data_IF_629811181494
#
_entry.id   IF_629811181494
#
_cell.length_a   1.000
_cell.length_b   1.000
_cell.length_c   1.000
_cell.angle_alpha   90.00
_cell.angle_beta   90.00
_cell.angle_gamma   90.00
#
_symmetry.space_group_name_H-M   'P 1'
#
loop_
_entity.id
_entity.type
_entity.pdbx_description
1 polymer ?
#
# COMPACT_ATOMS: atom_id res chain seq x y z
N UNK A 1 -9.76 24.75 17.16
CA UNK A 1 -8.52 23.98 17.11
C UNK A 1 -9.19 22.14 16.87
N UNK A 2 -9.11 21.79 15.56
CA UNK A 2 -9.57 20.52 15.09
C UNK A 2 -8.40 19.20 15.89
N UNK A 3 -9.59 18.26 16.01
CA UNK A 3 -9.39 17.43 16.36
C UNK A 3 -7.75 16.25 15.76
N UNK A 4 -6.92 15.81 15.95
CA UNK A 4 -6.25 15.41 14.95
C UNK A 4 -6.70 14.16 14.80
N UNK A 5 -6.98 13.67 13.11
CA UNK A 5 -7.49 12.62 13.03
C UNK A 5 -6.30 11.32 13.31
N UNK A 6 -6.22 9.77 13.64
CA UNK A 6 -5.70 8.55 14.18
C UNK A 6 -4.52 8.52 12.93
N UNK A 7 -4.33 8.77 11.77
CA UNK A 7 -3.66 8.77 10.58
C UNK A 7 -2.82 9.99 11.00
N UNK A 8 -2.99 11.66 11.45
CA UNK A 8 -1.87 12.35 11.80
C UNK A 8 -1.34 11.70 12.84
N UNK A 9 -1.78 11.63 13.94
CA UNK A 9 -1.42 11.10 15.10
C UNK A 9 -0.30 9.91 15.19
N UNK A 10 -0.22 9.07 14.19
CA UNK A 10 0.09 8.34 13.36
C UNK A 10 1.77 8.63 12.98
N UNK A 11 1.19 9.43 12.36
CA UNK A 11 2.43 10.37 11.27
C UNK A 11 3.36 11.12 12.58
N UNK A 12 3.02 11.80 13.03
CA UNK A 12 3.77 12.06 14.03
C UNK A 12 4.87 11.04 14.99
N UNK A 13 3.84 10.28 15.28
CA UNK A 13 4.71 9.23 16.27
C UNK A 13 5.68 8.47 15.36
N UNK A 14 5.85 8.53 14.19
CA UNK A 14 6.40 7.63 13.58
C UNK A 14 7.42 8.71 12.36
N UNK A 15 7.39 10.11 12.59
CA UNK A 15 7.88 11.06 11.93
C UNK A 15 9.28 10.67 11.75
N UNK A 16 10.47 10.33 12.50
CA UNK A 16 11.79 9.87 12.25
C UNK A 16 11.74 8.60 11.57
N UNK A 17 10.58 7.68 11.47
CA UNK A 17 10.92 6.52 10.53
C UNK A 17 10.78 6.81 8.73
N UNK A 18 11.86 7.18 8.28
CA UNK A 18 12.26 8.25 6.80
C UNK A 18 12.19 7.10 5.90
N UNK A 19 13.43 6.02 6.08
CA UNK A 19 13.62 5.06 5.38
C UNK A 19 12.96 3.47 5.47
N UNK A 20 12.30 3.00 4.99
CA UNK A 20 12.52 1.54 4.77
C UNK A 20 12.53 0.45 3.48
N UNK A 21 12.67 -0.70 3.50
CA UNK A 21 12.98 -1.39 2.63
C UNK A 21 11.92 -2.86 2.84
N UNK A 22 11.76 -3.41 1.74
CA UNK A 22 11.05 -4.66 1.44
C UNK A 22 12.02 -5.94 1.96
N UNK A 23 11.38 -6.39 3.26
CA UNK A 23 12.10 -7.61 3.95
C UNK A 23 12.21 -8.86 2.90
N UNK A 24 13.36 -8.93 2.34
CA UNK A 24 13.59 -10.10 1.13
C UNK A 24 14.70 -11.16 1.85
N UNK A 25 14.43 -12.33 1.31
CA UNK A 25 15.74 -13.82 2.04
C UNK A 25 16.80 -12.97 1.63
N UNK A 26 17.41 -12.77 0.87
CA UNK A 26 18.68 -12.51 0.32
C UNK A 26 19.53 -11.40 0.97
N UNK A 27 18.64 -10.88 1.93
CA UNK A 27 19.11 -9.46 2.77
C UNK A 27 19.34 -10.23 4.51
N UNK A 28 18.74 -11.34 4.28
CA UNK A 28 18.44 -11.86 6.17
C UNK A 28 20.20 -11.84 6.39
N UNK A 29 20.90 -12.17 6.34
CA UNK A 29 22.12 -12.56 7.30
C UNK A 29 22.87 -11.05 7.65
N UNK A 30 22.83 -9.88 6.06
CA UNK A 30 23.36 -8.86 6.31
C UNK A 30 22.71 -8.31 7.45
N UNK A 31 20.97 -8.02 7.47
CA UNK A 31 19.89 -7.35 8.30
C UNK A 31 20.35 -7.56 9.49
N UNK A 32 20.77 -8.92 10.10
CA UNK A 32 21.13 -9.14 11.01
C UNK A 32 22.02 -8.69 12.00
N UNK A 33 23.07 -8.73 10.94
CA UNK A 33 24.14 -7.99 11.03
C UNK A 33 24.56 -6.47 11.88
N UNK A 34 23.50 -5.88 11.07
CA UNK A 34 23.21 -4.55 10.77
C UNK A 34 22.69 -4.19 9.74
N UNK A 35 21.51 -3.04 9.78
CA UNK A 35 20.62 -2.07 9.12
C UNK A 35 20.84 -0.79 9.21
N UNK A 36 22.08 -0.01 8.62
CA UNK A 36 22.71 1.20 9.18
C UNK A 36 22.00 2.21 7.33
N UNK A 37 20.99 2.70 8.41
CA UNK A 37 20.39 3.75 7.14
C UNK A 37 18.76 3.35 7.21
N UNK A 38 18.90 1.87 7.94
CA UNK A 38 17.35 1.77 7.70
C UNK A 38 16.49 2.09 8.92
N UNK A 39 14.93 2.67 8.61
CA UNK A 39 14.60 3.24 10.01
C UNK A 39 13.13 2.14 10.30
N UNK A 40 12.62 1.17 9.32
CA UNK A 40 11.28 0.36 9.66
C UNK A 40 12.08 -1.01 8.00
N UNK A 41 10.70 -1.85 8.77
CA UNK A 41 10.78 -2.93 7.83
C UNK A 41 9.91 -3.46 7.24
N UNK A 42 9.29 -3.40 5.99
CA UNK A 42 8.23 -4.17 4.89
C UNK A 42 8.26 -5.65 4.71
N UNK A 43 7.20 -6.29 5.08
CA UNK A 43 6.60 -7.97 4.67
C UNK A 43 5.41 -8.19 3.86
N UNK A 44 5.63 -8.55 3.04
CA UNK A 44 4.45 -8.90 2.20
C UNK A 44 3.40 -10.42 3.07
N UNK A 45 2.46 -10.02 3.78
CA UNK A 45 1.73 -10.40 4.21
C UNK A 45 1.64 -11.97 4.17
N UNK A 46 1.07 -12.53 2.61
CA UNK A 46 0.86 -13.56 2.15
C UNK A 46 2.37 -14.28 2.18
N UNK A 47 3.53 -13.66 1.88
CA UNK A 47 4.52 -14.52 2.21
C UNK A 47 5.17 -14.41 3.45
N UNK A 48 4.02 -14.05 4.72
CA UNK A 48 4.82 -14.15 5.56
C UNK A 48 3.71 -14.85 7.20
N UNK A 49 2.56 -14.77 6.99
CA UNK A 49 1.40 -15.17 7.59
C UNK A 49 1.56 -16.86 7.87
N UNK A 50 1.88 -17.48 7.06
CA UNK A 50 1.82 -18.81 7.02
C UNK A 50 3.12 -19.38 7.21
N UNK A 51 4.19 -19.01 7.04
CA UNK A 51 5.71 -19.66 7.03
C UNK A 51 6.23 -19.14 8.37
N UNK A 52 7.07 -20.49 8.80
CA UNK A 52 7.18 -21.00 9.94
C UNK A 52 9.78 -21.05 9.47
N UNK A 53 10.37 -21.61 10.72
CA UNK A 53 11.20 -22.01 10.31
C UNK A 53 12.31 -20.62 10.32
N UNK A 54 13.41 -20.84 9.86
CA UNK A 54 14.21 -19.03 9.69
C UNK A 54 13.45 -17.67 9.10
N UNK A 55 12.81 -18.42 8.35
CA UNK A 55 11.84 -16.44 7.75
C UNK A 55 11.05 -16.34 8.75
N UNK A 56 10.81 -16.96 9.68
CA UNK A 56 10.08 -16.30 10.69
C UNK A 56 10.80 -15.77 11.75
N UNK A 57 11.80 -16.82 12.29
CA UNK A 57 13.18 -16.25 13.22
C UNK A 57 13.19 -14.56 13.02
N UNK A 58 13.83 -14.87 11.50
CA UNK A 58 14.52 -13.62 11.26
C UNK A 58 13.31 -12.25 11.39
N UNK A 59 12.36 -12.51 10.66
CA UNK A 59 10.90 -10.92 10.82
C UNK A 59 10.93 -11.08 12.97
N UNK A 60 11.10 -12.40 13.12
CA UNK A 60 10.92 -12.08 14.87
C UNK A 60 12.08 -11.20 15.46
N UNK A 61 13.39 -11.71 15.32
CA UNK A 61 15.04 -11.04 15.17
C UNK A 61 14.49 -9.69 15.33
N UNK A 62 14.46 -9.31 13.91
CA UNK A 62 14.01 -7.76 13.33
C UNK A 62 12.92 -7.08 13.98
N UNK A 63 11.98 -7.31 14.14
CA UNK A 63 10.98 -6.98 14.88
C UNK A 63 11.39 -6.27 16.80
N UNK A 64 12.25 -7.04 17.15
CA UNK A 64 12.58 -6.98 18.23
C UNK A 64 13.58 -5.26 18.52
N UNK A 65 14.24 -4.69 17.12
CA UNK A 65 14.75 -3.57 17.06
C UNK A 65 14.29 -3.19 16.00
N UNK A 66 13.53 -3.24 15.13
CA UNK A 66 12.96 -2.05 13.75
C UNK A 66 11.28 -2.13 13.65
N UNK A 67 10.61 -1.18 13.61
CA UNK A 67 9.30 -1.55 13.61
C UNK A 67 9.05 -2.11 12.28
N UNK A 68 8.22 -3.20 12.03
CA UNK A 68 7.92 -3.70 10.63
C UNK A 68 6.58 -3.29 10.49
N UNK A 69 6.32 -2.80 9.01
CA UNK A 69 4.78 -2.70 8.60
C UNK A 69 4.45 -3.43 8.27
N UNK A 70 3.27 -4.05 7.59
CA UNK A 70 2.71 -5.20 7.00
C UNK A 70 2.18 -4.73 5.86
N UNK A 71 2.38 -5.70 4.51
CA UNK A 71 1.60 -5.02 3.46
C UNK A 71 0.93 -6.28 2.84
N UNK A 72 -0.28 -6.43 2.33
CA UNK A 72 -0.85 -7.40 1.74
C UNK A 72 -1.58 -6.95 0.27
N UNK A 73 -1.41 -7.71 -0.23
CA UNK A 73 -1.85 -7.84 -2.03
C UNK A 73 -3.53 -8.65 -2.36
N UNK A 74 -3.40 -9.15 -1.36
CA UNK A 74 -4.88 -10.28 -1.14
C UNK A 74 -6.48 -9.86 -0.76
N UNK A 75 -6.47 -8.79 0.03
CA UNK A 75 -7.48 -8.33 0.74
C UNK A 75 -8.58 -8.03 0.08
N UNK A 76 -8.26 -8.19 -1.46
CA UNK A 76 -9.15 -7.74 -2.60
C UNK A 76 -9.98 -6.73 -1.95
N UNK A 77 -9.93 -5.57 -1.86
CA UNK A 77 -10.73 -4.71 -1.50
C UNK A 77 -12.13 -4.05 -2.42
N UNK A 78 -11.61 -4.23 -3.47
CA UNK A 78 -12.72 -4.13 -4.33
C UNK A 78 -13.46 -5.25 -4.84
N UNK A 79 -13.25 -6.14 -4.45
CA UNK A 79 -13.79 -7.64 -5.24
C UNK A 79 -14.93 -7.85 -4.81
N UNK A 80 -16.10 -8.30 -5.68
CA UNK A 80 -17.54 -8.74 -5.14
C UNK A 80 -17.91 -9.69 -4.25
N UNK A 81 -16.91 -10.65 -3.89
CA UNK A 81 -17.55 -11.46 -2.67
C UNK A 81 -16.89 -11.01 -1.26
N UNK A 82 -17.36 -11.37 -0.53
CA UNK A 82 -17.33 -11.29 0.85
C UNK A 82 -15.53 -11.83 1.05
N UNK A 83 -15.40 -10.99 2.48
CA UNK A 83 -13.71 -11.31 2.80
C UNK A 83 -13.37 -13.02 2.53
N UNK A 84 -12.42 -13.69 2.31
CA UNK A 84 -11.90 -15.12 2.67
C UNK A 84 -11.34 -15.16 4.30
N UNK A 85 -12.58 -15.87 4.93
CA UNK A 85 -12.64 -15.86 6.27
C UNK A 85 -11.29 -16.71 6.61
N UNK A 86 -10.69 -17.42 5.96
CA UNK A 86 -9.21 -18.20 6.43
C UNK A 86 -7.85 -16.84 5.78
N UNK A 87 -8.04 -15.91 5.12
CA UNK A 87 -6.85 -14.89 4.96
C UNK A 87 -7.36 -14.12 5.94
N UNK A 88 -8.55 -13.66 6.56
CA UNK A 88 -8.34 -12.79 7.60
C UNK A 88 -7.82 -13.11 9.20
N UNK A 89 -8.05 -14.39 9.34
CA UNK A 89 -7.56 -14.88 10.42
C UNK A 89 -5.90 -15.20 10.67
N UNK A 90 -5.58 -15.72 9.27
CA UNK A 90 -4.00 -15.73 8.89
C UNK A 90 -3.30 -14.20 9.21
N UNK A 91 -3.94 -13.18 8.54
CA UNK A 91 -3.77 -12.07 8.66
C UNK A 91 -3.82 -10.97 10.12
N UNK A 92 -5.04 -11.86 10.85
CA UNK A 92 -5.03 -11.17 11.94
C UNK A 92 -3.76 -11.78 13.27
N UNK A 93 -3.33 -12.94 12.91
CA UNK A 93 -2.76 -13.73 13.92
C UNK A 93 -1.32 -13.20 13.17
N UNK A 94 -1.07 -12.68 11.74
CA UNK A 94 0.33 -11.85 12.21
C UNK A 94 0.73 -10.55 12.23
N UNK A 95 -0.60 -9.88 12.38
CA UNK A 95 -0.41 -8.30 13.09
C UNK A 95 -0.53 -8.64 14.47
N UNK A 96 -1.25 -9.04 15.18
CA UNK A 96 -1.02 -9.83 15.99
C UNK A 96 0.61 -9.93 17.02
N UNK A 97 1.46 -10.76 15.83
CA UNK A 97 2.60 -11.03 16.01
C UNK A 97 3.72 -10.24 16.02
N UNK A 98 3.24 -8.99 14.78
CA UNK A 98 3.94 -8.89 14.51
C UNK A 98 4.14 -6.95 14.99
N UNK A 99 2.68 -6.78 15.79
CA UNK A 99 2.40 -5.51 16.12
C UNK A 99 2.60 -4.01 15.22
N UNK A 100 2.51 -3.97 14.22
CA UNK A 100 2.65 -3.32 13.06
C UNK A 100 2.47 -1.86 13.50
N UNK A 101 3.02 -0.85 13.10
CA UNK A 101 2.38 0.73 13.30
C UNK A 101 1.30 0.98 12.62
N UNK A 102 1.56 0.25 11.31
CA UNK A 102 0.32 0.41 10.14
C UNK A 102 0.48 -0.98 9.24
N UNK A 103 -0.80 -1.02 8.88
CA UNK A 103 -0.85 -2.37 7.43
C UNK A 103 -1.44 -1.43 6.08
N UNK A 104 -1.15 -2.37 5.58
CA UNK A 104 -1.52 -1.64 4.21
C UNK A 104 -2.39 -3.16 3.21
N UNK A 105 -2.79 -2.36 2.03
CA UNK A 105 -3.27 -3.48 0.83
C UNK A 105 -3.89 -2.74 -0.58
N UNK A 106 -4.04 -2.86 -1.34
CA UNK A 106 -3.91 -2.51 -2.51
C UNK A 106 -5.96 -1.56 -2.95
N UNK A 107 -6.13 -0.97 -3.28
CA UNK A 107 -7.07 -0.87 -3.93
C UNK A 107 -7.78 -1.29 -5.14
N UNK A 108 -7.74 -2.86 -5.55
CA UNK A 108 -7.89 -4.10 -6.27
C UNK A 108 -8.91 -4.55 -6.22
N UNK A 109 -9.24 -5.55 -6.49
CA UNK A 109 -9.50 -7.11 -6.44
C UNK A 109 -8.34 -8.18 -6.66
N UNK A 110 -8.60 -9.55 -6.20
CA UNK A 110 -7.83 -10.13 -6.85
C UNK A 110 -8.23 -11.62 -6.62
N UNK A 111 -10.10 -11.74 -5.72
CA UNK A 111 -10.94 -12.60 -5.93
C UNK A 111 -11.95 -11.89 -6.70
N UNK A 112 -12.78 -12.84 -7.11
CA UNK A 112 -14.20 -12.41 -7.34
C UNK A 112 -14.75 -14.11 -8.37
N UNK A 113 -15.98 -14.33 -7.69
CA UNK A 113 -16.83 -15.56 -8.37
C UNK A 113 -16.37 -16.44 -7.64
N UNK A 114 -15.23 -16.47 -6.39
CA UNK A 114 -14.57 -17.90 -5.41
C UNK A 114 -13.70 -18.48 -6.50
N UNK A 115 -13.27 -17.38 -8.04
CA UNK A 115 -11.79 -17.45 -8.00
C UNK A 115 -10.90 -16.52 -7.67
N UNK A 116 -9.83 -17.15 -7.17
CA UNK A 116 -8.55 -16.36 -6.84
C UNK A 116 -7.56 -15.92 -8.31
N UNK A 117 -7.47 -14.90 -8.65
CA UNK A 117 -6.80 -14.76 -10.05
C UNK A 117 -5.23 -14.50 -9.49
N UNK A 118 -4.37 -14.49 -8.82
CA UNK A 118 -3.25 -14.25 -8.03
C UNK A 118 -2.71 -12.78 -8.63
N UNK A 119 -3.55 -11.60 -9.37
CA UNK A 119 -3.26 -10.90 -9.68
C UNK A 119 -3.97 -9.17 -8.72
N UNK A 120 -3.85 -8.49 -9.63
CA UNK A 120 -4.51 -7.19 -8.49
C UNK A 120 -5.40 -6.52 -9.84
N UNK A 121 -6.29 -6.82 -10.03
CA UNK A 121 -7.58 -6.46 -11.14
C UNK A 121 -8.23 -5.17 -10.95
N UNK A 122 -7.81 -4.57 -11.28
CA UNK A 122 -8.37 -3.22 -11.20
C UNK A 122 -9.84 -3.17 -11.67
N UNK A 123 -10.71 -1.95 -11.49
CA UNK A 123 -12.02 -1.92 -11.00
C UNK A 123 -12.49 -0.82 -11.54
N UNK A 124 -13.89 -0.49 -12.11
CA UNK A 124 -14.51 0.84 -12.38
C UNK A 124 -14.29 1.80 -11.10
N UNK A 125 -14.02 3.47 -11.13
CA UNK A 125 -14.25 4.24 -9.75
C UNK A 125 -15.60 4.83 -9.98
N UNK A 126 -16.37 3.75 -9.83
CA UNK A 126 -17.94 4.50 -9.93
C UNK A 126 -18.23 4.79 -8.33
N UNK A 127 -19.47 5.36 -8.76
CA UNK A 127 -19.87 5.27 -6.84
C UNK A 127 -20.47 4.21 -5.94
N UNK A 128 -20.75 3.30 -6.71
CA UNK A 128 -21.38 2.59 -6.42
C UNK A 128 -20.08 1.37 -5.90
N UNK A 129 -18.57 1.41 -6.16
CA UNK A 129 -17.75 0.61 -6.31
C UNK A 129 -16.60 1.58 -4.90
N UNK A 130 -17.22 2.97 -5.09
CA UNK A 130 -16.70 3.70 -3.88
C UNK A 130 -17.57 3.36 -2.38
N UNK A 131 -19.02 3.30 -2.62
CA UNK A 131 -19.80 2.44 -1.50
C UNK A 131 -19.21 1.09 -0.79
N UNK A 132 -18.87 0.53 -1.99
CA UNK A 132 -18.32 -0.90 -1.41
C UNK A 132 -16.98 -0.73 -1.10
N UNK A 133 -16.10 -0.19 -1.45
CA UNK A 133 -14.82 0.02 -0.94
C UNK A 133 -14.47 0.13 0.48
N UNK A 134 -15.31 1.83 0.85
CA UNK A 134 -15.87 2.63 1.71
C UNK A 134 -16.19 0.84 2.80
N UNK A 135 -17.56 0.48 2.93
CA UNK A 135 -18.07 -0.42 3.77
C UNK A 135 -16.83 -1.40 4.13
N UNK A 136 -15.84 -2.11 2.77
CA UNK A 136 -15.06 -2.75 3.08
C UNK A 136 -13.87 -2.47 4.20
N UNK A 137 -13.18 -1.33 4.04
CA UNK A 137 -12.49 0.24 4.28
C UNK A 137 -12.63 -0.15 5.71
N UNK A 138 -13.45 0.32 6.19
CA UNK A 138 -14.52 0.44 7.45
C UNK A 138 -14.52 -1.37 8.37
N UNK A 139 -14.99 -2.49 7.69
CA UNK A 139 -14.90 -3.49 8.47
C UNK A 139 -13.31 -3.76 8.76
N UNK A 140 -12.70 -3.90 7.96
CA UNK A 140 -11.13 -3.90 7.76
C UNK A 140 -10.18 -3.39 8.91
N UNK A 141 -10.61 -1.75 9.03
CA UNK A 141 -10.10 -0.87 10.36
C UNK A 141 -10.75 -1.77 11.50
N UNK A 142 -11.77 -1.99 11.98
CA UNK A 142 -12.69 -2.13 12.59
C UNK A 142 -12.20 -3.71 13.17
N UNK A 143 -12.20 -4.62 12.55
CA UNK A 143 -11.42 -5.78 12.79
C UNK A 143 -10.32 -5.88 13.21
N UNK A 144 -9.21 -5.32 12.63
CA UNK A 144 -8.08 -5.05 13.17
C UNK A 144 -7.57 -4.32 14.27
N UNK A 145 -8.22 -3.29 14.31
CA UNK A 145 -7.97 -2.19 15.24
C UNK A 145 -6.87 -1.06 15.05
N UNK A 146 -6.12 -1.19 13.39
CA UNK A 146 -4.56 -0.85 13.45
C UNK A 146 -5.12 0.46 12.62
N UNK A 147 -4.14 1.12 12.40
CA UNK A 147 -4.10 2.12 11.28
C UNK A 147 -3.81 1.37 10.22
N UNK A 148 -5.06 1.77 8.93
CA UNK A 148 -5.56 0.61 7.63
C UNK A 148 -4.60 1.69 6.60
N UNK A 149 -3.85 1.36 5.38
CA UNK A 149 -3.81 2.06 4.95
C UNK A 149 -3.92 1.61 3.29
N UNK A 150 -4.19 2.88 2.77
CA UNK A 150 -4.97 1.78 0.78
C UNK A 150 -4.14 2.67 -0.24
N UNK A 151 -3.68 1.97 -0.87
CA UNK A 151 -2.57 1.42 -2.17
C UNK A 151 -3.09 2.21 -3.25
N UNK A 152 -2.75 2.81 -3.85
CA UNK A 152 -3.05 3.11 -5.28
C UNK A 152 -2.34 1.97 -6.69
N UNK A 153 -3.02 1.06 -7.09
CA UNK A 153 -2.26 0.58 -7.93
C UNK A 153 -2.11 0.98 -9.39
N UNK A 154 -1.27 -0.24 -10.34
CA UNK A 154 -1.12 0.16 -11.78
C UNK A 154 -2.50 -0.39 -11.93
N UNK A 155 -2.25 -0.12 -13.25
CA UNK A 155 -3.80 -0.86 -14.48
C UNK A 155 -3.50 -0.68 -15.80
N UNK A 156 -3.76 -1.45 -16.55
CA UNK A 156 -3.81 -1.15 -17.88
C UNK A 156 -5.31 -1.24 -18.78
N UNK A 157 -6.01 -1.34 -18.00
CA UNK A 157 -7.56 -1.05 -18.58
C UNK A 157 -8.16 0.07 -17.82
N UNK A 158 -9.13 0.63 -18.86
CA UNK A 158 -9.51 1.80 -18.59
C UNK A 158 -11.37 1.38 -18.73
N UNK A 159 -11.87 1.18 -17.74
CA UNK A 159 -13.33 1.58 -17.55
C UNK A 159 -14.03 2.52 -18.11
N UNK A 160 -15.50 2.33 -19.13
CA UNK A 160 -16.24 3.10 -19.45
C UNK A 160 -17.21 3.68 -18.48
N UNK A 161 -17.09 2.64 -17.65
CA UNK A 161 -18.02 2.77 -16.16
C UNK A 161 -17.73 3.30 -15.13
N UNK A 162 -16.53 4.59 -14.98
CA UNK A 162 -15.68 5.26 -14.04
C UNK A 162 -16.31 6.55 -14.30
N UNK A 163 -16.88 6.84 -12.96
CA UNK A 163 -17.41 8.25 -12.62
C UNK A 163 -16.75 9.58 -12.36
N UNK A 164 -15.67 8.92 -11.26
CA UNK A 164 -14.36 9.73 -11.06
C UNK A 164 -12.48 8.89 -11.33
N UNK A 165 -12.43 10.19 -11.14
CA UNK A 165 -10.39 9.94 -11.67
C UNK A 165 -10.53 8.91 -10.15
N UNK A 166 -9.20 8.41 -10.29
CA UNK A 166 -8.61 7.17 -9.30
C UNK A 166 -8.24 8.43 -8.10
N UNK A 167 -7.64 9.30 -8.16
CA UNK A 167 -7.24 10.63 -7.49
C UNK A 167 -8.30 10.84 -6.45
N UNK A 168 -9.81 11.26 -7.31
CA UNK A 168 -10.88 11.80 -6.55
C UNK A 168 -11.66 10.75 -5.85
N UNK A 169 -11.64 9.13 -6.00
CA UNK A 169 -11.67 8.20 -6.08
C UNK A 169 -10.82 7.80 -4.32
N UNK A 170 -9.45 8.48 -4.54
CA UNK A 170 -9.02 8.07 -3.24
C UNK A 170 -9.12 9.46 -1.82
N UNK A 171 -9.32 10.55 -2.49
CA UNK A 171 -9.86 11.62 -1.59
C UNK A 171 -10.84 11.16 -1.06
N UNK A 172 -12.16 10.65 -1.82
CA UNK A 172 -13.34 10.65 -1.01
C UNK A 172 -13.56 8.96 -0.06
N UNK A 173 -12.54 8.44 -0.75
CA UNK A 173 -12.79 7.35 0.39
C UNK A 173 -11.83 7.46 1.53
N UNK A 174 -10.92 8.56 1.53
CA UNK A 174 -10.17 8.85 2.85
C UNK A 174 -10.92 9.27 3.67
N UNK A 175 -11.90 10.75 2.92
CA UNK A 175 -13.08 11.01 4.34
C UNK A 175 -13.85 10.71 4.45
N UNK A 176 -14.45 9.09 3.90
CA UNK A 176 -15.66 8.60 4.58
C UNK A 176 -15.13 7.61 5.82
N UNK A 177 -13.72 7.26 5.56
CA UNK A 177 -13.07 5.77 6.00
C UNK A 177 -12.16 6.51 7.40
N UNK A 178 -11.41 7.84 6.96
CA UNK A 178 -10.25 8.08 7.99
C UNK A 178 -9.19 6.52 7.61
N UNK A 179 -9.25 6.33 6.58
CA UNK A 179 -7.88 5.37 6.03
C UNK A 179 -6.92 6.29 5.81
N UNK A 180 -5.51 6.03 5.82
CA UNK A 180 -4.47 6.61 5.45
C UNK A 180 -4.12 6.11 3.84
N UNK A 181 -3.02 6.74 3.43
CA UNK A 181 -2.48 6.19 2.18
C UNK A 181 -1.19 5.57 2.02
N UNK A 182 -0.75 4.63 1.08
CA UNK A 182 0.36 4.26 0.52
C UNK A 182 0.50 4.79 -0.76
N UNK A 183 1.08 5.73 -0.54
CA UNK A 183 0.96 6.48 -1.88
C UNK A 183 2.32 5.22 -2.94
N UNK A 184 2.16 4.97 -4.16
CA UNK A 184 3.32 4.52 -4.67
C UNK A 184 3.16 5.33 -6.10
N UNK A 185 4.44 5.79 -6.02
CA UNK A 185 4.69 6.94 -7.28
C UNK A 185 5.31 6.37 -8.42
N UNK A 186 5.47 5.41 -8.01
CA UNK A 186 5.41 4.61 -9.99
C UNK A 186 4.34 3.94 -10.38
N UNK A 187 3.51 3.36 -9.76
CA UNK A 187 1.92 3.01 -10.39
C UNK A 187 1.47 4.52 -10.94
N UNK A 188 1.45 5.67 -9.88
CA UNK A 188 1.27 6.60 -10.67
C UNK A 188 1.84 7.17 -12.10
N UNK A 189 3.65 7.00 -12.08
CA UNK A 189 3.72 7.13 -13.23
C UNK A 189 3.61 6.31 -14.32
N UNK A 190 3.47 5.03 -13.94
CA UNK A 190 2.88 3.97 -15.35
C UNK A 190 1.60 4.32 -15.78
N UNK A 191 0.96 4.48 -14.65
CA UNK A 191 -0.84 4.47 -15.09
C UNK A 191 -0.42 6.19 -15.85
N UNK A 192 -0.22 7.45 -15.51
CA UNK A 192 -0.24 8.74 -16.18
C UNK A 192 0.42 8.43 -17.60
N UNK A 193 1.27 7.61 -18.01
CA UNK A 193 1.95 7.39 -19.41
C UNK A 193 1.02 6.87 -20.17
N UNK A 194 0.64 5.58 -19.67
CA UNK A 194 -1.00 4.31 -20.20
C UNK A 194 -1.90 4.73 -20.22
N UNK A 195 -2.40 6.27 -19.47
CA UNK A 195 -3.72 6.54 -19.96
C UNK A 195 -3.65 7.93 -19.86
N UNK A 196 -2.51 8.66 -20.17
CA UNK A 196 -2.60 9.99 -20.73
C UNK A 196 -2.82 11.03 -19.73
N UNK A 197 -2.45 10.87 -18.50
CA UNK A 197 -2.90 12.09 -17.37
C UNK A 197 -1.70 12.43 -16.86
N UNK A 198 -1.37 13.95 -16.29
CA UNK A 198 -0.75 14.81 -15.21
C UNK A 198 -0.34 14.20 -14.36
N UNK A 199 0.96 13.45 -14.00
CA UNK A 199 1.07 12.55 -12.51
C UNK A 199 1.34 13.20 -11.42
N UNK A 200 1.51 14.84 -12.08
CA UNK A 200 1.32 16.32 -11.02
C UNK A 200 0.22 16.20 -10.66
N UNK A 201 -0.55 16.83 -11.22
CA UNK A 201 -2.06 16.87 -10.92
C UNK A 201 -2.56 15.83 -10.04
N UNK A 202 -2.58 14.70 -10.70
CA UNK A 202 -2.90 13.15 -9.61
C UNK A 202 -2.40 13.65 -8.21
N UNK A 203 -0.81 13.62 -7.92
CA UNK A 203 -0.38 13.63 -6.72
C UNK A 203 -1.12 14.84 -5.46
N UNK A 204 -1.07 15.96 -6.63
CA UNK A 204 -1.55 17.31 -5.93
C UNK A 204 -2.73 17.13 -5.13
N UNK A 205 -4.00 16.59 -6.00
CA UNK A 205 -5.34 16.29 -5.32
C UNK A 205 -5.10 15.19 -4.51
N UNK A 206 -3.94 14.73 -4.01
CA UNK A 206 -4.54 13.74 -2.61
C UNK A 206 -4.41 14.76 -1.83
N UNK A 207 -5.29 13.95 -0.73
CA UNK A 207 -4.66 15.04 1.14
C UNK A 207 -3.26 13.98 1.43
N UNK A 208 -2.16 15.14 1.48
CA UNK A 208 -1.19 15.23 1.37
C UNK A 208 -1.32 14.35 3.02
N UNK A 209 -1.85 14.96 4.18
CA UNK A 209 -1.88 14.46 5.50
C UNK A 209 -2.40 13.08 5.81
N UNK A 210 -3.22 12.36 4.24
CA UNK A 210 -3.52 10.82 4.48
C UNK A 210 -2.37 10.26 4.18
N UNK A 211 -1.43 10.84 3.67
CA UNK A 211 -0.20 10.11 2.65
C UNK A 211 0.69 9.25 4.00
N UNK A 212 0.45 8.20 4.63
CA UNK A 212 1.93 7.84 5.53
C UNK A 212 3.06 7.16 5.17
N UNK A 213 3.09 6.38 4.06
CA UNK A 213 3.98 5.81 3.35
C UNK A 213 4.08 6.11 1.89
N UNK A 214 5.30 5.70 1.27
CA UNK A 214 5.49 6.23 0.06
C UNK A 214 6.21 4.72 -0.20
N UNK A 215 5.63 4.01 -1.78
CA UNK A 215 6.34 3.06 -2.62
C UNK A 215 6.99 3.88 -3.37
N UNK A 216 8.33 3.73 -3.91
CA UNK A 216 9.41 3.84 -5.01
C UNK A 216 9.97 2.24 -5.76
N UNK A 217 9.32 2.20 -6.90
CA UNK A 217 9.81 1.27 -7.51
C UNK A 217 10.21 1.57 -8.84
N UNK A 218 11.14 0.15 -9.54
CA UNK A 218 11.15 0.51 -11.14
C UNK A 218 10.09 -0.30 -12.08
N UNK A 219 10.01 0.10 -13.12
CA UNK A 219 8.86 -0.32 -14.26
C UNK A 219 9.94 -1.05 -15.73
N UNK A 220 9.45 -1.39 -16.14
CA UNK A 220 9.86 -1.87 -17.44
C UNK A 220 9.09 -1.57 -18.94
N UNK A 221 9.85 -1.03 -19.68
CA UNK A 221 8.94 0.03 -20.92
C UNK A 221 9.09 -1.54 -21.94
N UNK A 222 7.36 -1.52 -22.52
CA UNK A 222 7.35 -2.55 -23.45
C UNK A 222 7.45 -2.28 -25.18
N UNK A 223 8.00 -0.62 -24.89
CA UNK A 223 7.52 0.26 -25.96
C UNK A 223 6.29 0.65 -26.41
N UNK A 224 5.24 -0.44 -25.72
CA UNK A 224 3.85 -0.09 -26.40
C UNK A 224 3.12 1.09 -24.95
N UNK A 225 2.96 0.02 -24.25
CA UNK A 225 2.89 0.87 -22.58
C UNK A 225 4.12 0.54 -21.84
N UNK A 226 3.93 1.23 -20.50
CA UNK A 226 4.96 1.00 -19.05
C UNK A 226 4.42 -0.18 -18.39
N UNK A 227 4.71 -1.07 -17.95
CA UNK A 227 4.83 -2.31 -17.37
C UNK A 227 5.51 -2.26 -15.89
N UNK A 228 4.07 -2.23 -14.58
CA UNK A 228 4.73 -2.09 -13.70
C UNK A 228 5.63 -3.59 -12.97
N UNK A 229 7.00 -3.61 -12.52
CA UNK A 229 7.52 -4.85 -12.82
C UNK A 229 8.20 -4.97 -11.11
N UNK A 230 8.22 -3.58 -10.56
CA UNK A 230 8.47 -4.01 -9.07
C UNK A 230 10.17 -4.26 -9.53
N UNK A 231 10.40 -3.64 -10.13
CA UNK A 231 12.09 -4.44 -10.86
C UNK A 231 12.89 -3.53 -10.11
N UNK A 232 14.36 -4.51 -10.08
CA UNK A 232 15.92 -3.84 -9.55
C UNK A 232 16.54 -2.49 -10.43
N UNK A 233 15.45 -1.87 -11.06
CA UNK A 233 15.73 -1.43 -12.15
C UNK A 233 15.60 0.18 -11.31
N UNK A 234 16.60 1.64 -12.13
CA UNK A 234 16.78 2.45 -11.27
C UNK A 234 15.20 3.34 -11.56
N UNK A 235 14.97 3.85 -10.25
CA UNK A 235 13.46 4.53 -10.39
C UNK A 235 13.78 5.96 -11.05
N UNK A 236 13.02 6.49 -11.44
CA UNK A 236 12.56 7.14 -12.49
C UNK A 236 12.60 8.37 -11.35
N UNK A 237 13.70 9.18 -12.32
CA UNK A 237 14.53 10.86 -11.48
C UNK A 237 12.89 11.79 -11.27
N UNK A 238 12.14 11.65 -11.96
CA UNK A 238 10.58 12.51 -11.97
C UNK A 238 9.88 11.75 -10.54
N UNK A 239 9.87 10.49 -9.63
CA UNK A 239 9.76 10.32 -8.97
C UNK A 239 10.45 10.54 -7.42
N UNK A 240 11.66 10.35 -8.02
CA UNK A 240 12.61 11.14 -6.42
C UNK A 240 12.04 12.88 -6.10
N UNK A 241 12.06 13.21 -7.38
CA UNK A 241 11.92 14.82 -7.58
C UNK A 241 10.34 15.03 -6.65
N UNK A 242 9.12 14.31 -6.90
CA UNK A 242 8.41 14.50 -5.81
C UNK A 242 8.42 14.43 -4.31
N UNK A 243 9.52 13.07 -4.25
CA UNK A 243 9.16 12.64 -2.57
C UNK A 243 10.00 13.91 -2.49
N UNK A 244 11.34 14.51 -2.62
CA UNK A 244 12.44 15.47 -2.63
C UNK A 244 10.73 16.79 -1.59
N UNK A 245 10.12 17.35 -2.88
CA UNK A 245 8.80 18.49 -2.65
C UNK A 245 7.81 17.56 -1.57
N UNK A 246 7.48 16.37 -1.48
CA UNK A 246 6.80 16.01 -0.35
C UNK A 246 7.17 16.43 1.38
N UNK A 247 8.45 16.13 1.37
CA UNK A 247 9.26 16.30 2.41
C UNK A 247 9.76 17.54 3.05
N UNK A 248 9.42 18.57 2.01
CA UNK A 248 9.65 19.94 2.84
C UNK A 248 8.49 20.93 2.74
N UNK A 249 7.28 19.81 2.73
CA UNK A 249 6.07 20.26 2.63
C UNK A 249 5.34 20.40 4.35
N UNK A 250 6.10 19.78 5.33
CA UNK A 250 5.80 19.77 6.45
C UNK A 250 6.95 20.34 7.53
#
# INVERSE_FOLDING_TARGET
MSEKTSIERLRERHRSARHGIGLRRPHFDALLEGAPGIDFFEVIAENTMTIGGRTRAVVDALAERFPIVVHGVNLSLAGPDPFAGEYLDALEGLIERIDPPWFSDHLTYSRAFGVEYHDLIPFPFSRAGLDRVTERVLYVKERFGRPFLVENSSYYAAFPAAELSEARFLCELVERTGCGLLLDVNNVYVNAVNHGYDPYEFIDTLPARAVVQIHMAGHDDSGTFLVDTHGARAIEPRSEERRVGKECAT
#
